data_IF_364838896718
#
_entry.id   IF_364838896718
#
_cell.length_a   1.000
_cell.length_b   1.000
_cell.length_c   1.000
_cell.angle_alpha   90.00
_cell.angle_beta   90.00
_cell.angle_gamma   90.00
#
_symmetry.space_group_name_H-M   'P 1'
#
loop_
_entity.id
_entity.type
_entity.pdbx_description
1 polymer ?
#
# COMPACT_ATOMS: atom_id res chain seq x y z
N UNK A 1 -9.04 -9.76 -22.16
CA UNK A 1 -7.82 -11.01 -21.47
C UNK A 1 -7.30 -10.48 -19.98
N UNK A 2 -7.04 -9.12 -20.04
CA UNK A 2 -6.72 -8.20 -18.76
C UNK A 2 -7.05 -8.23 -17.60
N UNK A 3 -8.56 -7.91 -17.31
CA UNK A 3 -9.70 -7.92 -16.72
C UNK A 3 -9.45 -9.19 -15.44
N UNK A 4 -9.18 -10.55 -16.60
CA UNK A 4 -9.37 -11.84 -15.82
C UNK A 4 -7.83 -12.03 -15.29
N UNK A 5 -7.09 -11.43 -15.75
CA UNK A 5 -5.42 -11.63 -15.06
C UNK A 5 -5.69 -10.83 -14.13
N UNK A 6 -5.83 -9.81 -13.97
CA UNK A 6 -6.01 -8.82 -13.19
C UNK A 6 -6.93 -9.31 -12.13
N UNK A 7 -8.59 -9.78 -12.11
CA UNK A 7 -9.22 -10.42 -11.39
C UNK A 7 -8.25 -11.80 -10.26
N UNK A 8 -7.72 -12.66 -11.03
CA UNK A 8 -6.62 -13.70 -10.78
C UNK A 8 -6.15 -12.93 -10.07
N UNK A 9 -4.98 -11.99 -10.20
CA UNK A 9 -3.96 -11.74 -9.64
C UNK A 9 -4.31 -11.13 -8.09
N UNK A 10 -5.39 -9.95 -8.00
CA UNK A 10 -6.13 -9.69 -7.16
C UNK A 10 -5.89 -10.69 -5.70
N UNK A 11 -6.58 -11.77 -6.44
CA UNK A 11 -7.52 -12.58 -5.22
C UNK A 11 -5.88 -13.51 -4.72
N UNK A 12 -4.80 -13.52 -5.80
CA UNK A 12 -3.68 -14.58 -5.05
C UNK A 12 -3.05 -13.28 -4.30
N UNK A 13 -2.70 -12.14 -4.11
CA UNK A 13 -2.08 -11.41 -3.69
C UNK A 13 -2.25 -10.55 -2.62
N UNK A 14 -3.66 -10.80 -2.39
CA UNK A 14 -4.72 -10.82 -1.16
C UNK A 14 -4.60 -12.26 -0.40
N UNK A 15 -4.91 -13.23 -0.44
CA UNK A 15 -4.33 -14.41 -0.01
C UNK A 15 -2.73 -14.60 0.50
N UNK A 16 -2.17 -14.11 -0.03
CA UNK A 16 -0.47 -14.28 0.49
C UNK A 16 -0.12 -13.02 1.78
N UNK A 17 -1.28 -11.69 1.16
CA UNK A 17 -0.95 -10.80 2.05
C UNK A 17 0.22 -10.03 1.49
N UNK A 18 0.60 -10.13 0.19
CA UNK A 18 1.66 -9.17 -0.31
C UNK A 18 1.46 -7.98 -0.30
N UNK A 19 0.22 -7.27 -0.22
CA UNK A 19 -0.25 -5.95 -0.05
C UNK A 19 -0.86 -5.61 0.85
N UNK A 20 -0.03 -4.07 1.53
CA UNK A 20 0.05 -4.17 3.25
C UNK A 20 -1.36 -3.52 3.43
N UNK A 21 -2.04 -3.44 4.16
CA UNK A 21 -3.51 -2.89 4.97
C UNK A 21 -3.41 -1.51 4.85
N UNK A 22 -2.63 -0.68 4.81
CA UNK A 22 -2.59 0.69 5.02
C UNK A 22 -2.66 0.98 3.28
N UNK A 23 -2.16 0.23 2.08
CA UNK A 23 -2.56 0.49 1.08
C UNK A 23 -3.56 1.12 0.49
N UNK A 24 -4.37 1.90 -0.03
CA UNK A 24 -6.12 1.99 -0.56
C UNK A 24 -5.39 2.34 -2.25
N UNK A 25 -4.72 3.00 -2.49
CA UNK A 25 -4.44 3.02 -4.15
C UNK A 25 -5.11 1.75 -4.88
N UNK A 26 -6.17 1.53 -5.95
CA UNK A 26 -6.32 0.90 -6.54
C UNK A 26 -6.98 -0.56 -6.39
N UNK A 27 -7.25 -0.35 -5.05
CA UNK A 27 -8.22 -1.75 -3.86
C UNK A 27 -9.48 -1.61 -3.92
N UNK A 28 -10.43 -2.51 -3.86
CA UNK A 28 -11.76 -2.46 -4.02
C UNK A 28 -11.68 -2.01 -2.17
N UNK A 29 -13.10 -1.14 -2.25
CA UNK A 29 -13.40 -1.18 -0.52
C UNK A 29 -12.71 -0.11 -0.19
N UNK A 30 -11.60 0.68 -0.91
CA UNK A 30 -10.63 1.19 -0.17
C UNK A 30 -10.39 2.51 -0.95
N UNK A 31 -11.00 3.85 -0.11
CA UNK A 31 -10.68 5.15 -1.32
C UNK A 31 -9.63 6.22 -0.82
N UNK A 32 -9.87 7.37 -1.33
CA UNK A 32 -8.76 8.46 -0.77
C UNK A 32 -9.63 9.56 0.56
N UNK A 33 -10.53 9.28 0.15
CA UNK A 33 -11.17 9.82 1.53
C UNK A 33 -11.23 9.00 2.93
N UNK A 34 -10.92 7.50 3.00
CA UNK A 34 -10.64 6.36 3.95
C UNK A 34 -8.81 7.39 4.84
N UNK A 35 -8.50 6.96 3.78
CA UNK A 35 -7.00 7.68 3.88
C UNK A 35 -6.63 9.02 4.69
N UNK A 36 -7.19 10.22 4.18
CA UNK A 36 -7.70 11.52 4.61
C UNK A 36 -7.96 11.17 5.97
N UNK A 37 -9.09 10.49 6.02
CA UNK A 37 -9.46 10.02 7.50
C UNK A 37 -8.78 9.95 8.09
N UNK A 38 -8.07 8.36 7.98
CA UNK A 38 -7.29 7.67 8.69
C UNK A 38 -5.91 8.72 9.27
N UNK A 39 -5.17 9.22 7.91
CA UNK A 39 -4.40 10.61 8.83
C UNK A 39 -4.76 11.52 9.71
N UNK A 40 -5.90 12.20 8.89
CA UNK A 40 -6.69 13.43 10.30
C UNK A 40 -6.50 12.62 11.79
N UNK A 41 -7.20 11.08 11.69
CA UNK A 41 -7.46 10.65 13.21
C UNK A 41 -6.02 10.64 13.82
N UNK A 42 -4.83 10.24 13.02
CA UNK A 42 -3.29 9.93 13.75
C UNK A 42 -3.14 11.07 14.10
N UNK A 43 -2.90 12.86 13.15
CA UNK A 43 -3.06 14.11 13.98
C UNK A 43 -3.50 14.24 14.94
N UNK A 44 -4.56 14.25 15.16
CA UNK A 44 -5.53 14.10 16.07
C UNK A 44 -5.08 13.59 17.60
N UNK A 45 -5.16 12.40 17.26
CA UNK A 45 -4.24 11.14 18.52
C UNK A 45 -3.05 11.69 19.07
N UNK A 46 -1.84 11.97 17.58
CA UNK A 46 -0.70 12.43 18.47
C UNK A 46 -0.82 14.18 19.06
N UNK A 47 -1.99 14.87 18.95
CA UNK A 47 -1.88 15.99 19.33
C UNK A 47 -2.33 15.94 20.64
N UNK A 48 -3.57 14.92 20.82
CA UNK A 48 -4.02 14.81 22.12
C UNK A 48 -2.86 13.90 23.36
N UNK A 49 -2.02 12.99 22.62
CA UNK A 49 -1.01 12.61 23.07
C UNK A 49 0.12 13.75 23.70
N UNK A 50 0.11 14.93 23.42
CA UNK A 50 1.23 16.06 23.81
C UNK A 50 2.67 15.50 22.98
N UNK A 51 2.40 14.98 21.34
CA UNK A 51 3.16 13.97 20.59
C UNK A 51 3.35 14.83 19.66
N UNK A 52 4.68 15.58 18.65
CA UNK A 52 4.20 15.95 17.49
C UNK A 52 4.38 14.80 16.52
N UNK A 53 3.53 14.69 15.63
CA UNK A 53 3.58 14.36 14.38
C UNK A 53 3.68 15.23 13.18
N UNK A 54 4.68 14.21 12.48
CA UNK A 54 5.24 14.58 11.04
C UNK A 54 4.46 13.55 10.50
N UNK A 55 4.29 14.10 8.79
CA UNK A 55 3.64 13.53 7.89
C UNK A 55 5.35 13.82 6.24
N UNK A 56 5.69 12.67 6.08
CA UNK A 56 6.60 12.71 5.00
C UNK A 56 5.67 11.91 3.67
N UNK A 57 5.92 13.02 2.53
CA UNK A 57 4.47 12.83 1.60
C UNK A 57 6.04 12.60 0.42
N UNK A 58 5.70 11.36 0.06
CA UNK A 58 7.00 10.59 -1.57
C UNK A 58 5.80 10.70 -2.79
N UNK A 59 6.00 11.41 -3.95
CA UNK A 59 5.44 11.28 -5.51
C UNK A 59 6.94 10.54 -6.50
N UNK A 60 6.24 9.50 -6.90
CA UNK A 60 7.30 8.92 -7.67
C UNK A 60 6.92 9.49 -9.56
N UNK A 61 8.14 9.91 -9.66
CA UNK A 61 7.18 10.28 -11.13
C UNK A 61 7.42 9.32 -12.38
N UNK A 62 6.41 9.53 -12.94
CA UNK A 62 6.36 8.46 -14.44
C UNK A 62 6.50 6.98 -13.77
N UNK A 63 5.71 6.27 -13.10
CA UNK A 63 5.98 5.48 -12.60
C UNK A 63 5.91 4.26 -13.31
N UNK A 64 4.97 4.39 -14.14
CA UNK A 64 4.55 2.95 -14.83
C UNK A 64 5.45 3.05 -16.20
N UNK A 65 6.38 3.74 -16.41
CA UNK A 65 7.68 4.46 -17.45
C UNK A 65 8.87 3.49 -16.86
N UNK A 66 8.91 4.16 -15.81
CA UNK A 66 10.11 4.13 -14.71
C UNK A 66 10.40 2.74 -14.39
N UNK A 67 9.25 2.08 -13.84
CA UNK A 67 9.69 0.95 -13.28
C UNK A 67 10.05 -0.37 -14.02
N UNK A 68 11.39 -0.99 -13.39
CA UNK A 68 12.34 -2.18 -13.56
C UNK A 68 11.57 -3.17 -14.04
N UNK A 69 11.07 -3.51 -15.39
CA UNK A 69 10.49 -5.08 -15.64
C UNK A 69 11.22 -6.46 -15.02
N UNK A 70 12.80 -5.98 -14.88
CA UNK A 70 13.72 -6.90 -14.39
C UNK A 70 13.64 -7.13 -12.83
N UNK A 71 13.25 -6.19 -12.19
CA UNK A 71 12.91 -5.82 -11.08
C UNK A 71 11.50 -6.30 -10.99
N UNK A 72 10.74 -6.64 -11.19
CA UNK A 72 9.13 -6.67 -11.19
C UNK A 72 9.08 -7.86 -11.39
N UNK A 73 9.60 -8.51 -12.98
CA UNK A 73 9.57 -10.03 -12.82
C UNK A 73 10.19 -10.87 -11.76
N UNK A 74 11.42 -10.49 -10.65
CA UNK A 74 12.27 -10.78 -9.90
C UNK A 74 11.82 -10.53 -8.55
N UNK A 75 10.55 -10.06 -8.40
CA UNK A 75 9.78 -9.52 -7.22
C UNK A 75 9.43 -10.78 -6.69
N UNK A 76 9.67 -11.70 -5.84
CA UNK A 76 9.15 -12.83 -5.32
C UNK A 76 8.18 -12.19 -4.27
N UNK A 77 6.95 -12.52 -4.13
CA UNK A 77 5.73 -12.27 -3.41
C UNK A 77 5.54 -13.35 -2.13
N UNK A 78 6.42 -13.45 -1.63
CA UNK A 78 6.43 -14.61 -0.85
C UNK A 78 5.98 -13.59 0.38
N UNK A 79 5.59 -14.57 1.71
CA UNK A 79 5.39 -14.10 3.14
C UNK A 79 6.74 -14.69 3.90
N UNK A 80 7.69 -13.99 3.54
CA UNK A 80 8.40 -13.78 4.69
C UNK A 80 7.69 -13.00 6.05
N UNK A 81 7.40 -14.07 6.89
CA UNK A 81 7.08 -13.38 8.37
C UNK A 81 7.88 -12.11 8.86
N UNK A 82 7.27 -10.96 8.79
CA UNK A 82 8.02 -9.96 10.15
C UNK A 82 7.59 -10.13 11.53
N UNK A 83 9.03 -11.54 11.76
CA UNK A 83 9.39 -11.40 13.02
C UNK A 83 10.87 -10.73 12.88
N UNK A 84 10.37 -9.58 13.98
CA UNK A 84 11.70 -8.60 14.20
C UNK A 84 10.95 -7.58 14.88
N UNK A 85 10.61 -7.64 16.64
CA UNK A 85 10.82 -6.73 17.56
C UNK A 85 10.45 -5.62 17.85
#
# INVERSE_FOLDING_TARGET
MERMVNFRLEAFLDSINAIHDEQAGFRKHKSAIDQVNKRSQQIKDGFHRQMSTLACFIDFKEVYDTVSRKLLYKSKFTTELHETC
#
